data_IF_087745113000
#
_entry.id   IF_087745113000
#
_cell.length_a   1.000
_cell.length_b   1.000
_cell.length_c   1.000
_cell.angle_alpha   90.00
_cell.angle_beta   90.00
_cell.angle_gamma   90.00
#
_symmetry.space_group_name_H-M   'P 1'
#
loop_
_entity.id
_entity.type
_entity.pdbx_description
1 polymer ?
#
# COMPACT_ATOMS: atom_id res chain seq x y z
N UNK A 1 -2.38 12.47 17.79
CA UNK A 1 -1.67 10.87 18.17
C UNK A 1 -1.37 10.09 16.58
N UNK A 2 -0.32 9.62 16.70
CA UNK A 2 0.19 8.78 15.24
C UNK A 2 -0.38 7.51 15.55
N UNK A 3 -1.56 7.34 15.21
CA UNK A 3 -2.19 6.52 15.03
C UNK A 3 -1.30 5.04 14.16
N UNK A 4 -0.54 4.36 14.72
CA UNK A 4 0.80 3.45 13.51
C UNK A 4 -0.24 2.28 13.29
N UNK A 5 -0.26 1.51 11.91
CA UNK A 5 -0.57 0.41 11.52
C UNK A 5 -0.45 -0.79 12.42
N UNK A 6 -1.05 -1.79 13.28
CA UNK A 6 -0.49 -2.34 14.44
C UNK A 6 -0.44 -3.74 13.56
N UNK A 7 -1.87 -3.85 12.40
CA UNK A 7 -1.82 -5.12 11.96
C UNK A 7 -1.61 -4.77 10.42
N UNK A 8 -1.11 -5.42 9.67
CA UNK A 8 -1.25 -5.49 8.13
C UNK A 8 -1.10 -6.62 7.49
N UNK A 9 -2.54 -6.75 6.74
CA UNK A 9 -2.54 -7.96 5.60
C UNK A 9 -1.43 -8.82 5.36
N UNK A 10 -1.90 -9.96 4.84
CA UNK A 10 -0.58 -10.24 3.85
C UNK A 10 -1.00 -9.64 2.56
N UNK A 11 0.60 -9.35 1.80
CA UNK A 11 0.16 -9.12 0.70
C UNK A 11 -0.69 -9.97 -0.44
N UNK A 12 -0.92 -8.93 -1.29
CA UNK A 12 -1.92 -9.70 -2.42
C UNK A 12 -1.20 -9.67 -3.88
N UNK A 13 -0.40 -10.29 -4.70
CA UNK A 13 -0.15 -10.63 -6.01
C UNK A 13 -0.86 -10.15 -6.76
N UNK A 14 -0.61 -10.22 -8.35
CA UNK A 14 -1.46 -10.04 -9.41
C UNK A 14 -2.56 -8.63 -9.30
N UNK A 15 -2.89 -7.79 -8.98
CA UNK A 15 -3.54 -6.48 -8.90
C UNK A 15 -3.62 -5.74 -7.19
N UNK A 16 -4.57 -4.70 -7.35
CA UNK A 16 -4.58 -3.82 -6.38
C UNK A 16 -5.76 -2.95 -5.83
N UNK A 17 -5.78 -2.86 -4.98
CA UNK A 17 -7.08 -1.88 -4.10
C UNK A 17 -7.09 -0.37 -4.85
N UNK A 18 -8.62 -0.42 -5.38
CA UNK A 18 -8.84 1.11 -5.82
C UNK A 18 -8.77 1.87 -4.43
N UNK A 19 -8.82 3.15 -4.23
CA UNK A 19 -9.06 3.84 -3.31
C UNK A 19 -8.36 5.27 -3.67
N UNK A 20 -7.96 6.51 -2.67
CA UNK A 20 -8.05 7.61 -2.24
C UNK A 20 -6.41 7.32 -2.35
N UNK A 21 -5.57 7.80 -3.18
CA UNK A 21 -3.93 8.03 -2.98
C UNK A 21 -3.40 9.11 -2.10
N UNK A 22 -2.76 8.95 -0.82
CA UNK A 22 -2.26 9.92 -0.28
C UNK A 22 -0.80 10.50 -0.79
N UNK A 23 -0.10 9.73 -0.69
CA UNK A 23 1.67 9.72 -1.17
C UNK A 23 1.85 8.47 -2.55
N UNK A 24 2.36 9.49 -3.68
CA UNK A 24 3.23 8.32 -4.24
C UNK A 24 4.43 9.03 -4.17
N UNK A 25 5.64 7.75 -3.95
CA UNK A 25 6.97 7.73 -3.50
C UNK A 25 6.93 6.81 -3.98
N UNK A 26 8.87 7.93 -4.96
CA UNK A 26 9.23 6.88 -5.71
C UNK A 26 10.25 5.74 -5.34
N UNK A 27 10.99 5.41 -4.14
CA UNK A 27 11.71 4.61 -3.58
C UNK A 27 11.60 3.94 -2.81
N UNK A 28 10.80 2.72 -2.62
CA UNK A 28 10.86 1.38 -1.96
C UNK A 28 10.98 0.51 -2.56
N UNK A 29 12.31 -0.14 -2.88
CA UNK A 29 12.52 -1.36 -3.75
C UNK A 29 11.81 -2.58 -3.43
N UNK A 30 10.99 -2.67 -2.55
CA UNK A 30 10.31 -3.80 -2.50
C UNK A 30 8.83 -3.85 -1.90
N UNK A 31 8.09 -4.40 -2.28
CA UNK A 31 6.67 -4.97 -1.07
C UNK A 31 6.55 -4.42 0.26
N UNK A 32 7.74 -4.77 1.03
CA UNK A 32 8.19 -4.68 2.28
C UNK A 32 8.78 -3.01 2.77
N UNK A 33 9.57 -2.50 1.71
CA UNK A 33 9.59 -1.49 1.55
C UNK A 33 8.33 -0.37 1.81
N UNK A 34 7.23 -0.77 1.03
CA UNK A 34 6.28 -0.01 0.58
C UNK A 34 5.33 0.06 1.77
N UNK A 35 5.18 -0.97 2.77
CA UNK A 35 4.52 -1.49 3.90
C UNK A 35 5.20 -1.01 5.20
N UNK A 36 6.64 -0.94 5.16
CA UNK A 36 6.94 -0.17 6.37
C UNK A 36 6.60 1.39 6.05
N UNK A 37 6.88 1.86 4.48
CA UNK A 37 6.70 2.92 4.23
C UNK A 37 5.14 3.38 4.72
N UNK A 38 4.44 2.78 4.34
CA UNK A 38 2.73 2.96 4.97
C UNK A 38 2.62 3.12 5.98
N UNK A 39 2.83 2.05 7.24
CA UNK A 39 3.43 2.04 8.83
C UNK A 39 3.65 3.03 9.21
N UNK A 40 4.66 4.11 8.47
CA UNK A 40 5.20 5.70 9.09
C UNK A 40 4.33 6.35 8.12
N UNK A 41 3.58 6.73 7.52
CA UNK A 41 2.70 7.51 6.98
C UNK A 41 1.64 7.51 7.39
N UNK A 42 1.14 9.09 8.42
CA UNK A 42 -0.21 9.12 8.47
C UNK A 42 -1.43 8.88 7.44
N UNK A 43 -2.32 8.24 7.99
CA UNK A 43 -3.24 8.25 7.20
C UNK A 43 -3.55 6.79 6.32
N UNK A 44 -1.94 6.27 5.96
CA UNK A 44 -2.52 5.38 5.52
C UNK A 44 -2.21 3.82 5.47
N UNK A 45 -3.93 3.62 4.83
CA UNK A 45 -4.61 2.65 5.26
C UNK A 45 -4.17 1.43 4.15
N UNK A 46 -4.00 1.56 3.07
CA UNK A 46 -3.14 0.58 1.61
C UNK A 46 -2.04 1.30 1.18
N UNK A 47 -1.75 0.28 0.57
CA UNK A 47 -0.28 0.51 -0.69
C UNK A 47 -0.36 -0.61 -1.84
N UNK A 48 -0.02 -0.26 -2.79
CA UNK A 48 0.27 -1.09 -4.18
C UNK A 48 1.84 -0.43 -4.64
N UNK A 49 2.26 -1.50 -5.06
CA UNK A 49 3.44 -1.44 -5.71
C UNK A 49 3.45 -1.60 -7.02
N UNK A 50 3.98 -0.87 -8.59
CA UNK A 50 4.00 -1.11 -9.72
C UNK A 50 5.42 -1.85 -9.82
N UNK A 51 4.94 -3.23 -9.61
CA UNK A 51 6.30 -4.01 -9.82
C UNK A 51 7.39 -3.78 -10.81
N UNK A 52 7.42 -2.98 -11.96
CA UNK A 52 8.51 -2.87 -13.28
C UNK A 52 9.28 -1.97 -12.88
N UNK A 53 8.84 -1.09 -11.82
CA UNK A 53 9.41 0.48 -11.90
C UNK A 53 9.55 0.25 -10.54
N UNK A 54 8.75 -0.22 -9.74
CA UNK A 54 9.39 -0.70 -7.95
C UNK A 54 8.68 1.25 -6.94
N UNK A 55 7.73 1.42 -7.97
CA UNK A 55 6.92 2.51 -7.42
C UNK A 55 5.75 2.44 -6.63
N UNK A 56 5.78 2.81 -5.31
CA UNK A 56 4.74 2.62 -4.08
C UNK A 56 3.90 3.55 -4.46
N UNK A 57 2.22 3.26 -4.05
CA UNK A 57 1.50 4.37 -3.63
C UNK A 57 0.51 4.25 -2.21
N UNK A 58 0.58 4.93 -1.87
CA UNK A 58 0.18 4.98 -0.21
C UNK A 58 -1.16 5.22 -0.24
N UNK A 59 -2.10 4.86 0.45
CA UNK A 59 -3.65 5.09 0.27
C UNK A 59 -4.68 5.04 1.45
N UNK A 60 -5.25 6.38 1.65
CA UNK A 60 -5.79 6.86 2.75
C UNK A 60 -7.35 5.91 3.08
N UNK A 61 -7.90 5.36 1.67
CA UNK A 61 -9.13 4.64 1.49
C UNK A 61 -8.43 3.32 0.69
N UNK A 62 -9.47 2.30 1.27
CA UNK A 62 -9.13 1.13 0.18
C UNK A 62 -10.49 0.47 -0.18
N UNK A 63 -11.06 0.24 -1.24
CA UNK A 63 -12.09 0.07 -2.07
C UNK A 63 -12.03 -1.51 -2.25
N UNK A 64 -12.52 -1.54 -3.98
CA UNK A 64 -12.51 -2.78 -4.51
C UNK A 64 -10.88 -3.61 -5.15
N UNK A 65 -11.12 -4.72 -5.39
CA UNK A 65 -9.73 -5.76 -5.69
C UNK A 65 -10.17 -5.23 -7.25
N UNK A 66 -8.64 -5.10 -8.42
CA UNK A 66 -8.44 -4.83 -9.66
C UNK A 66 -7.94 -5.89 -9.78
N UNK A 67 -7.81 -7.01 -10.70
CA UNK A 67 -7.01 -7.81 -11.13
C UNK A 67 -6.12 -6.72 -12.09
N UNK A 68 -4.84 -7.30 -11.91
CA UNK A 68 -3.78 -6.04 -12.53
C UNK A 68 -2.64 -7.01 -12.28
N UNK A 69 -1.97 -7.83 -13.15
CA UNK A 69 -0.29 -8.28 -13.04
C UNK A 69 1.18 -7.54 -12.92
N UNK A 70 0.48 -6.01 -13.10
CA UNK A 70 1.33 -4.87 -12.86
C UNK A 70 1.57 -4.71 -11.39
N UNK A 71 0.50 -5.03 -10.85
CA UNK A 71 0.41 -4.26 -9.40
C UNK A 71 0.93 -6.01 -8.02
N UNK A 72 1.16 -5.19 -7.38
CA UNK A 72 1.04 -6.33 -6.20
C UNK A 72 0.59 -5.00 -4.53
N UNK A 73 -0.70 -5.58 -3.81
CA UNK A 73 -0.97 -4.48 -3.19
C UNK A 73 -0.80 -5.11 -1.77
N UNK A 74 -0.83 -4.37 -0.45
CA UNK A 74 -1.36 -4.71 0.87
C UNK A 74 -2.34 -4.11 1.33
N UNK A 75 -2.85 -4.38 2.35
CA UNK A 75 -4.09 -3.61 3.64
C UNK A 75 -3.46 -3.23 4.93
N UNK A 76 -3.99 -2.69 5.64
CA UNK A 76 -3.35 -2.13 6.94
C UNK A 76 -4.62 -1.85 7.92
N UNK A 77 -4.57 -2.83 8.75
CA UNK A 77 -6.05 -1.98 9.47
C UNK A 77 -5.10 -1.78 10.59
N UNK A 78 -6.33 -0.46 11.15
CA UNK A 78 -5.37 0.71 12.58
C UNK A 78 -6.68 0.16 13.21
N UNK A 79 -5.90 -0.44 14.75
CA UNK A 79 -7.02 -0.64 15.89
C UNK A 79 -7.19 0.42 16.24
#
# INVERSE_FOLDING_TARGET
VKIKATTCAAMQTGGYYTGDIVLATGTFNSSAGCLAGCQQTPSCIGWRIIVSINACYFQSSIMTWVVDATYNAGSCLYA
#
